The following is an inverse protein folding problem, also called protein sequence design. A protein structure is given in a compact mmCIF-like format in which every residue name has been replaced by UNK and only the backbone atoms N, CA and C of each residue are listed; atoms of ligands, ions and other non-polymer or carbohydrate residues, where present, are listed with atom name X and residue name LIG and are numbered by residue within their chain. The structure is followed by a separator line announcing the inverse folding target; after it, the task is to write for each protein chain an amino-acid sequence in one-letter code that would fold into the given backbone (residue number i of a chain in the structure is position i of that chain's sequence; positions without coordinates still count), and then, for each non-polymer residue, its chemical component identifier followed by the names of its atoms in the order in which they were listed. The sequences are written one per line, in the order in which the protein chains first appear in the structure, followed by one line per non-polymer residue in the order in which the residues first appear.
data_IF_982514221368
#
_entry.id   IF_982514221368
#
_cell.length_a   1.000
_cell.length_b   1.000
_cell.length_c   1.000
_cell.angle_alpha   90.00
_cell.angle_beta   90.00
_cell.angle_gamma   90.00
#
_symmetry.space_group_name_H-M   'P 1'
#
loop_
_entity.id
_entity.type
_entity.pdbx_description
1 polymer ?
#
# COMPACT_ATOMS: atom_id res chain seq x y z
N UNK A 1 37.62 41.78 -13.85
CA UNK A 1 36.11 41.68 -13.14
C UNK A 1 35.11 41.58 -14.07
N UNK A 2 35.01 39.76 -13.61
CA UNK A 2 34.98 38.88 -12.33
C UNK A 2 35.31 37.45 -12.49
N UNK A 3 35.76 36.97 -11.17
CA UNK A 3 36.38 36.16 -10.95
C UNK A 3 35.93 34.69 -11.60
N UNK A 4 37.17 33.31 -11.60
CA UNK A 4 36.63 32.09 -11.36
C UNK A 4 35.41 31.40 -10.62
N UNK A 5 35.10 30.48 -11.09
CA UNK A 5 35.36 28.97 -10.39
C UNK A 5 34.10 28.13 -10.93
N UNK A 6 35.09 26.64 -10.80
CA UNK A 6 34.13 25.03 -11.26
C UNK A 6 34.52 25.08 -12.64
N UNK A 7 34.92 24.03 -12.68
CA UNK A 7 36.05 22.68 -12.42
C UNK A 7 34.42 21.52 -11.78
N UNK A 8 34.17 20.57 -12.49
CA UNK A 8 33.21 19.68 -11.96
C UNK A 8 32.22 19.55 -12.01
N UNK A 9 31.20 19.19 -12.52
CA UNK A 9 30.22 18.49 -12.33
C UNK A 9 30.45 16.82 -13.59
N UNK A 10 31.43 16.02 -13.68
CA UNK A 10 30.56 14.82 -14.15
C UNK A 10 29.95 14.25 -13.06
N UNK A 11 29.23 13.38 -13.66
CA UNK A 11 28.38 11.91 -12.82
C UNK A 11 27.34 12.82 -11.85
N UNK A 12 26.13 12.90 -11.73
CA UNK A 12 25.56 11.45 -11.51
C UNK A 12 23.85 11.89 -11.25
N UNK A 13 23.39 11.97 -12.36
CA UNK A 13 22.00 12.16 -12.72
C UNK A 13 21.38 10.94 -12.89
N UNK A 14 21.94 10.35 -13.63
CA UNK A 14 21.47 8.70 -14.64
C UNK A 14 22.17 7.71 -13.92
N UNK A 15 22.99 7.69 -12.70
CA UNK A 15 23.59 6.46 -11.83
C UNK A 15 22.37 6.20 -10.72
N UNK A 16 20.82 6.66 -10.37
CA UNK A 16 20.38 6.26 -9.22
C UNK A 16 19.00 5.37 -10.02
N UNK A 17 18.92 4.82 -11.07
CA UNK A 17 18.30 3.46 -11.65
C UNK A 17 19.37 2.46 -11.87
N UNK A 18 19.95 2.63 -10.32
CA UNK A 18 20.98 1.35 -9.94
C UNK A 18 20.10 0.53 -9.58
N UNK A 19 19.42 -0.93 -10.85
CA UNK A 19 19.28 -2.14 -10.63
C UNK A 19 18.95 -2.68 -8.72
N UNK A 20 17.82 -1.81 -8.26
CA UNK A 20 16.58 -2.43 -6.96
C UNK A 20 16.68 -3.79 -7.36
N UNK A 21 17.15 -5.19 -6.85
CA UNK A 21 16.10 -5.75 -7.42
C UNK A 21 14.97 -5.86 -6.65
N UNK A 22 14.38 -6.24 -7.30
CA UNK A 22 12.47 -5.53 -6.84
C UNK A 22 12.65 -7.06 -5.93
N UNK A 23 12.72 -7.04 -4.82
CA UNK A 23 12.61 -8.11 -3.77
C UNK A 23 10.48 -8.04 -3.57
N UNK A 24 10.47 -9.62 -4.29
CA UNK A 24 8.61 -9.37 -3.89
C UNK A 24 8.82 -10.45 -2.89
N UNK A 25 7.37 -10.36 -2.19
CA UNK A 25 6.71 -10.81 -1.03
C UNK A 25 5.00 -11.48 -1.71
N UNK A 26 5.10 -12.62 -1.15
CA UNK A 26 3.52 -13.41 -1.27
C UNK A 26 2.53 -13.41 -0.36
N UNK A 27 1.45 -12.82 -0.83
CA UNK A 27 0.05 -12.86 0.55
C UNK A 27 -0.59 -14.26 -0.18
N UNK A 28 -0.54 -15.14 0.46
CA UNK A 28 -1.70 -15.67 0.24
C UNK A 28 -2.98 -15.86 1.24
N UNK A 29 -4.27 -16.01 0.38
CA UNK A 29 -5.26 -15.57 0.80
C UNK A 29 -6.13 -16.86 1.05
N UNK A 30 -7.11 -17.30 1.92
CA UNK A 30 -7.57 -18.50 2.46
C UNK A 30 -8.82 -18.97 1.45
N UNK A 31 -8.25 -18.35 0.61
CA UNK A 31 -9.01 -19.37 -0.85
C UNK A 31 -7.75 -19.90 -2.23
N UNK A 32 -6.66 -19.84 -0.99
CA UNK A 32 -5.48 -20.40 -1.95
C UNK A 32 -4.66 -19.38 -3.25
N UNK A 33 -5.19 -18.32 -3.27
CA UNK A 33 -5.03 -17.07 -4.50
C UNK A 33 -3.28 -16.56 -3.28
N UNK A 34 -2.52 -16.47 -4.30
CA UNK A 34 -1.13 -16.34 -3.87
C UNK A 34 -1.10 -14.36 -4.96
N UNK A 35 -0.91 -13.61 -4.46
CA UNK A 35 -1.00 -12.19 -4.79
C UNK A 35 0.68 -11.87 -4.36
N UNK A 36 1.05 -11.60 -5.52
CA UNK A 36 2.80 -11.02 -5.28
C UNK A 36 3.24 -10.08 -5.74
N UNK A 37 3.49 -9.06 -4.31
CA UNK A 37 3.58 -7.65 -4.18
C UNK A 37 4.71 -7.56 -3.93
N UNK A 38 5.39 -6.09 -4.56
CA UNK A 38 6.90 -5.44 -4.30
C UNK A 38 6.59 -5.46 -2.67
N UNK A 39 8.54 -6.08 -2.28
CA UNK A 39 8.56 -6.02 -0.25
C UNK A 39 8.16 -4.56 0.10
N UNK A 40 8.11 -3.42 -1.21
CA UNK A 40 8.56 -2.07 -0.99
C UNK A 40 6.93 -2.00 -0.45
N UNK A 41 6.06 -2.22 -1.21
CA UNK A 41 4.71 -1.81 -0.80
C UNK A 41 4.11 -2.55 0.09
N UNK A 42 4.92 -3.90 0.27
CA UNK A 42 4.42 -4.63 1.74
C UNK A 42 4.84 -3.56 2.93
N UNK A 43 5.90 -2.84 3.01
CA UNK A 43 6.49 -2.44 4.18
C UNK A 43 5.52 -1.01 4.28
N UNK A 44 4.48 -0.86 3.58
CA UNK A 44 4.00 0.43 3.79
C UNK A 44 3.06 0.15 4.93
N UNK A 45 2.99 -0.95 5.36
CA UNK A 45 1.80 -1.89 6.25
C UNK A 45 2.74 -1.98 7.14
N UNK A 46 3.23 -1.13 8.11
CA UNK A 46 4.09 -1.26 9.76
C UNK A 46 3.74 -2.90 9.89
N UNK A 47 2.25 -3.37 10.53
CA UNK A 47 2.58 -4.55 10.68
C UNK A 47 2.35 -5.31 10.25
N UNK A 48 2.20 -5.69 8.41
CA UNK A 48 2.81 -6.40 7.64
C UNK A 48 3.86 -6.54 7.35
N UNK A 49 5.04 -5.71 7.58
CA UNK A 49 6.36 -5.39 7.84
C UNK A 49 7.17 -6.27 8.68
N UNK A 50 6.47 -5.95 9.95
CA UNK A 50 6.66 -6.70 10.71
C UNK A 50 6.47 -8.26 11.17
N UNK A 51 5.53 -8.57 10.22
CA UNK A 51 5.16 -10.25 10.25
C UNK A 51 5.76 -11.09 9.44
N UNK A 52 6.11 -9.93 7.90
CA UNK A 52 7.22 -10.39 7.16
C UNK A 52 8.21 -10.97 7.85
N UNK A 53 8.94 -9.58 8.13
CA UNK A 53 10.36 -9.59 8.76
C UNK A 53 11.48 -9.90 7.68
N UNK A 54 12.07 -11.40 7.99
CA UNK A 54 13.10 -11.77 6.81
C UNK A 54 12.28 -12.51 5.92
N UNK A 55 10.91 -12.96 6.07
CA UNK A 55 10.35 -13.90 5.35
C UNK A 55 9.97 -13.36 3.57
N UNK A 56 10.00 -13.78 3.05
CA UNK A 56 9.14 -13.70 1.71
C UNK A 56 7.26 -13.72 1.37
N UNK A 57 6.66 -14.73 2.29
CA UNK A 57 5.52 -15.38 2.68
C UNK A 57 4.97 -15.39 3.98
N UNK A 58 3.44 -15.12 3.58
CA UNK A 58 2.69 -14.37 4.46
C UNK A 58 1.11 -14.95 4.08
N UNK A 59 0.54 -16.38 4.99
CA UNK A 59 -0.80 -16.80 4.56
C UNK A 59 -1.57 -15.97 5.75
N UNK A 60 -2.98 -15.77 5.15
CA UNK A 60 -3.89 -15.10 5.87
C UNK A 60 -5.42 -16.31 5.55
N UNK A 61 -5.08 -17.16 6.84
CA UNK A 61 -6.14 -18.28 6.84
C UNK A 61 -7.64 -17.54 6.92
N UNK A 62 -8.26 -16.69 7.10
CA UNK A 62 -9.33 -15.85 7.44
C UNK A 62 -9.67 -14.67 6.33
N UNK A 63 -8.96 -14.68 5.48
CA UNK A 63 -8.84 -13.43 4.70
C UNK A 63 -8.79 -13.59 2.83
N UNK A 64 -9.94 -13.14 2.41
CA UNK A 64 -10.21 -13.54 0.85
C UNK A 64 -9.48 -12.93 0.10
N UNK A 65 -8.89 -13.43 -0.76
CA UNK A 65 -8.16 -12.54 -2.03
C UNK A 65 -8.77 -11.19 -2.10
N UNK A 66 -10.51 -10.76 -2.22
CA UNK A 66 -10.88 -9.52 -2.53
C UNK A 66 -10.14 -8.01 -1.66
N UNK A 67 -9.92 -9.17 -0.21
CA UNK A 67 -10.03 -8.21 0.79
C UNK A 67 -8.42 -7.62 0.92
N UNK A 68 -7.46 -8.81 0.61
CA UNK A 68 -6.44 -8.70 0.77
C UNK A 68 -5.86 -7.37 -0.69
N UNK A 69 -6.90 -7.45 -1.90
CA UNK A 69 -6.38 -6.51 -3.28
C UNK A 69 -7.24 -5.84 -2.89
N UNK A 70 -8.41 -5.17 -1.95
CA UNK A 70 -8.76 -3.88 -1.39
C UNK A 70 -7.75 -3.31 -0.16
N UNK A 71 -7.04 -3.61 0.01
CA UNK A 71 -6.53 -3.62 0.82
C UNK A 71 -5.21 -2.46 0.52
N UNK A 72 -4.38 -3.49 -0.83
CA UNK A 72 -3.86 -2.99 -1.69
C UNK A 72 -4.39 -1.52 -2.62
N UNK A 73 -5.42 -1.30 -2.86
CA UNK A 73 -6.03 -0.68 -3.22
C UNK A 73 -5.89 0.69 -2.66
N UNK A 74 -6.56 0.94 -1.52
CA UNK A 74 -6.09 1.23 -0.30
C UNK A 74 -5.14 2.32 -0.35
N UNK A 75 -4.37 1.47 -0.27
CA UNK A 75 -2.80 1.84 0.44
C UNK A 75 -2.20 2.60 -1.10
N UNK A 76 -2.62 2.22 -2.36
CA UNK A 76 -1.95 2.95 -2.98
C UNK A 76 -2.82 4.32 -3.51
N UNK A 77 -3.87 4.20 -3.47
CA UNK A 77 -4.75 5.83 -3.05
C UNK A 77 -3.98 6.52 -2.31
N UNK A 78 -3.90 6.18 -1.46
CA UNK A 78 -3.11 7.39 0.07
C UNK A 78 -2.24 6.95 0.27
N UNK A 79 -1.10 6.53 -1.20
CA UNK A 79 0.61 6.67 -0.88
C UNK A 79 1.14 7.90 -1.22
N UNK A 80 0.51 8.79 -1.39
CA UNK A 80 0.78 10.31 -1.68
C UNK A 80 0.46 11.46 -1.15
N UNK A 81 -0.92 11.05 -0.08
CA UNK A 81 -2.14 11.98 0.31
C UNK A 81 -1.46 13.53 0.81
N UNK A 82 -1.45 14.49 -0.13
CA UNK A 82 -1.31 15.58 -0.25
C UNK A 82 -2.60 16.17 0.62
N UNK A 83 -2.73 16.41 1.55
CA UNK A 83 -4.43 17.21 2.44
C UNK A 83 -5.67 16.54 1.35
N UNK A 84 -6.44 17.37 1.25
CA UNK A 84 -7.99 17.08 1.11
C UNK A 84 -8.21 17.44 -0.90
N UNK A 85 -8.12 16.33 -1.52
CA UNK A 85 -8.36 16.16 -2.96
C UNK A 85 -9.71 17.09 -3.18
N UNK A 86 -9.98 17.38 -4.17
CA UNK A 86 -11.30 18.27 -4.46
C UNK A 86 -12.45 17.30 -4.09
N UNK A 87 -13.30 18.33 -3.32
CA UNK A 87 -14.17 16.88 -2.22
C UNK A 87 -15.49 16.21 -3.08
N UNK A 88 -15.63 16.31 -4.03
CA UNK A 88 -16.07 15.53 -4.98
C UNK A 88 -15.32 14.59 -5.89
N UNK A 89 -14.37 14.67 -6.15
CA UNK A 89 -13.17 13.19 -6.91
C UNK A 89 -13.02 12.46 -5.36
N UNK A 90 -12.69 13.19 -4.05
CA UNK A 90 -12.77 12.48 -2.89
C UNK A 90 -13.70 11.43 -2.59
N UNK A 91 -15.29 11.82 -2.41
CA UNK A 91 -16.37 11.51 -2.39
C UNK A 91 -16.49 10.19 -3.15
N UNK A 92 -16.18 10.72 -4.37
CA UNK A 92 -16.78 9.47 -5.54
C UNK A 92 -16.06 8.02 -5.32
N UNK A 93 -14.68 8.53 -5.33
CA UNK A 93 -13.67 6.83 -4.74
C UNK A 93 -13.63 6.39 -3.66
N UNK A 94 -14.30 7.14 -2.13
CA UNK A 94 -15.01 6.20 -1.51
C UNK A 94 -15.99 5.67 -1.64
N UNK A 95 -17.11 6.26 -2.38
CA UNK A 95 -18.27 5.30 -2.48
C UNK A 95 -17.58 4.60 -3.23
N UNK A 96 -17.51 4.20 -4.57
CA UNK A 96 -16.92 3.17 -5.13
C UNK A 96 -16.07 2.45 -4.52
N UNK A 97 -15.20 2.57 -3.72
CA UNK A 97 -14.11 1.55 -2.88
C UNK A 97 -15.18 0.93 -1.37
N UNK A 98 -15.91 1.73 -1.18
CA UNK A 98 -17.28 0.83 -0.20
C UNK A 98 -18.08 0.16 -0.62
N UNK A 99 -18.59 0.29 -2.09
CA UNK A 99 -19.66 -0.59 -2.45
C UNK A 99 -19.51 -2.13 -2.99
N UNK A 100 -19.36 -2.32 -1.49
CA UNK A 100 -19.83 -3.73 -1.56
C UNK A 100 -20.69 -4.52 -0.61
N UNK A 101 -20.97 -5.74 -0.47
CA UNK A 101 -21.80 -6.44 0.56
C UNK A 101 -21.05 -6.42 1.77
N UNK A 102 -22.29 -6.40 3.01
CA UNK A 102 -21.81 -6.35 4.11
C UNK A 102 -20.71 -7.45 4.71
N UNK A 103 -20.58 -8.63 3.97
CA UNK A 103 -20.12 -9.57 4.36
C UNK A 103 -18.26 -9.01 4.21
N UNK A 104 -18.72 -8.50 2.79
CA UNK A 104 -16.86 -8.11 2.76
C UNK A 104 -16.90 -7.02 3.02
N UNK A 105 -17.42 -5.76 3.87
CA UNK A 105 -17.03 -4.73 4.55
C UNK A 105 -16.68 -5.17 5.77
N UNK A 106 -17.48 -5.98 6.50
CA UNK A 106 -16.99 -6.65 7.87
C UNK A 106 -15.73 -7.14 7.81
N UNK A 107 -15.24 -8.18 7.06
CA UNK A 107 -14.54 -9.12 6.49
C UNK A 107 -13.36 -7.79 6.53
N UNK A 108 -13.29 -6.68 5.56
CA UNK A 108 -12.72 -5.55 5.67
C UNK A 108 -12.00 -4.91 6.81
N UNK A 109 -13.25 -5.04 7.16
CA UNK A 109 -12.85 -4.13 8.90
C UNK A 109 -11.76 -5.04 9.69
N UNK A 110 -12.26 -6.00 9.54
CA UNK A 110 -11.29 -6.93 10.33
C UNK A 110 -9.82 -7.40 10.23
N UNK A 111 -10.00 -7.17 8.88
CA UNK A 111 -8.42 -6.97 8.26
C UNK A 111 -7.79 -6.08 8.64
N UNK A 112 -8.59 -4.79 8.45
CA UNK A 112 -7.58 -4.06 8.40
C UNK A 112 -7.42 -3.20 9.95
N UNK A 113 -8.13 -3.70 10.73
CA UNK A 113 -7.77 -4.07 12.30
C UNK A 113 -6.38 -4.60 12.71
N UNK A 114 -6.72 -5.85 12.03
CA UNK A 114 -5.30 -6.72 12.17
C UNK A 114 -4.22 -6.21 11.52
N UNK A 115 -4.41 -5.53 10.64
CA UNK A 115 -3.01 -4.62 9.98
C UNK A 115 -3.05 -3.19 10.65
N UNK A 116 -3.21 -2.86 11.40
CA UNK A 116 -3.64 -1.55 11.86
C UNK A 116 -3.34 -0.60 10.96
N UNK A 117 -4.67 -0.16 10.33
CA UNK A 117 -4.93 0.64 9.29
C UNK A 117 -5.97 1.64 9.54
N UNK A 118 -5.94 2.71 10.87
CA UNK A 118 -6.45 3.44 11.75
C UNK A 118 -7.59 4.31 10.77
N UNK A 119 -6.42 4.71 9.55
CA UNK A 119 -7.77 5.40 8.65
C UNK A 119 -8.24 5.02 7.74
N UNK A 120 -8.11 3.46 7.75
CA UNK A 120 -9.30 2.69 6.49
C UNK A 120 -10.68 2.39 7.43
N UNK A 121 -10.28 2.38 8.97
CA UNK A 121 -10.96 1.87 9.78
C UNK A 121 -12.07 2.88 10.32
N UNK A 122 -11.20 4.22 10.36
CA UNK A 122 -12.13 5.20 10.55
C UNK A 122 -12.99 5.80 9.64
N UNK A 123 -12.58 5.74 8.33
CA UNK A 123 -13.36 5.84 7.18
C UNK A 123 -14.12 4.77 6.75
N UNK A 124 -14.10 3.59 7.31
CA UNK A 124 -14.85 2.33 6.90
C UNK A 124 -16.60 2.45 8.17
N UNK A 125 -16.21 3.11 9.39
CA UNK A 125 -17.52 3.48 10.44
C UNK A 125 -17.82 4.54 10.14
N UNK A 126 -17.39 5.58 9.70
CA UNK A 126 -18.29 7.16 9.36
C UNK A 126 -19.48 7.20 7.88
N UNK A 127 -19.56 5.89 7.17
CA UNK A 127 -20.29 5.45 5.93
C UNK A 127 -21.40 5.43 6.69
#
# INVERSE_FOLDING_TARGET
MFILFFWFCDNNDNKMEQNKRVQRVQLMSSEGEVITIDREVANRFERLKELLGANDFLYFPNTRSIILRKLLTWSFYHKYDPGPRNDDDSTSWYTEFFDVDQGTLLELIETACFLDLPKLLNKAQGL
#
